data_IF_611016281829
#
_entry.id   IF_611016281829
#
_cell.length_a   1.000
_cell.length_b   1.000
_cell.length_c   1.000
_cell.angle_alpha   90.00
_cell.angle_beta   90.00
_cell.angle_gamma   90.00
#
_symmetry.space_group_name_H-M   'P 1'
#
loop_
_entity.id
_entity.type
_entity.pdbx_description
1 polymer ?
#
# COMPACT_ATOMS: atom_id res chain seq x y z
N UNK A 1 -12.37 -39.13 15.60
CA UNK A 1 -13.41 -37.88 15.25
C UNK A 1 -12.86 -36.96 16.51
N UNK A 2 -12.86 -37.83 17.62
CA UNK A 2 -13.20 -36.39 19.25
C UNK A 2 -11.86 -35.78 19.29
N UNK A 3 -10.47 -35.93 18.72
CA UNK A 3 -9.62 -35.27 18.29
C UNK A 3 -9.43 -34.06 17.02
N UNK A 4 -10.42 -33.91 16.35
CA UNK A 4 -10.63 -33.19 15.34
C UNK A 4 -11.57 -32.18 15.80
N UNK A 5 -12.81 -32.58 16.52
CA UNK A 5 -13.34 -31.92 16.83
C UNK A 5 -13.14 -30.74 18.11
N UNK A 6 -12.06 -31.24 18.87
CA UNK A 6 -11.60 -30.89 19.56
C UNK A 6 -10.27 -29.77 19.17
N UNK A 7 -9.58 -29.81 18.67
CA UNK A 7 -8.80 -28.83 17.22
C UNK A 7 -9.86 -27.69 16.75
N UNK A 8 -10.86 -27.91 16.00
CA UNK A 8 -11.72 -27.26 15.76
C UNK A 8 -12.13 -26.30 16.97
N UNK A 9 -12.71 -27.05 17.96
CA UNK A 9 -13.42 -25.97 19.01
C UNK A 9 -12.46 -25.15 19.27
N UNK A 10 -11.18 -25.89 19.68
CA UNK A 10 -9.54 -24.51 20.52
C UNK A 10 -9.64 -23.71 19.56
N UNK A 11 -9.74 -23.94 18.02
CA UNK A 11 -9.00 -22.68 16.64
C UNK A 11 -10.53 -21.78 16.99
N UNK A 12 -11.48 -21.79 16.78
CA UNK A 12 -12.94 -21.05 17.43
C UNK A 12 -12.69 -20.37 18.60
N UNK A 13 -12.43 -21.17 19.83
CA UNK A 13 -11.83 -20.04 20.81
C UNK A 13 -11.24 -19.06 20.65
N UNK A 14 -9.94 -19.47 19.90
CA UNK A 14 -8.87 -18.63 19.54
C UNK A 14 -9.18 -17.58 18.85
N UNK A 15 -10.40 -18.01 17.69
CA UNK A 15 -10.56 -16.75 16.63
C UNK A 15 -11.40 -15.59 17.50
N UNK A 16 -12.12 -16.43 18.14
CA UNK A 16 -13.13 -15.70 19.14
C UNK A 16 -12.21 -14.44 20.04
N UNK A 17 -10.94 -15.23 20.89
CA UNK A 17 -10.04 -14.24 21.36
C UNK A 17 -9.41 -13.03 20.15
N UNK A 18 -9.23 -13.58 19.38
CA UNK A 18 -8.48 -12.35 18.41
C UNK A 18 -9.28 -11.45 18.09
N UNK A 19 -10.59 -11.58 17.48
CA UNK A 19 -11.71 -10.79 16.60
C UNK A 19 -12.07 -9.96 17.77
N UNK A 20 -12.20 -9.97 19.10
CA UNK A 20 -12.38 -9.10 20.52
C UNK A 20 -11.16 -8.87 20.82
N UNK A 21 -10.03 -9.09 20.57
CA UNK A 21 -8.82 -7.89 20.92
C UNK A 21 -8.89 -7.43 19.56
N UNK A 22 -9.18 -7.41 18.31
CA UNK A 22 -8.96 -6.63 17.75
C UNK A 22 -9.58 -5.30 17.23
N UNK A 23 -10.99 -5.90 17.76
CA UNK A 23 -12.01 -5.12 18.32
C UNK A 23 -12.07 -3.92 19.12
N UNK A 24 -11.33 -4.26 20.30
CA UNK A 24 -10.70 -3.69 21.54
C UNK A 24 -9.78 -2.85 21.03
N UNK A 25 -8.97 -3.10 20.25
CA UNK A 25 -7.57 -2.13 19.99
C UNK A 25 -7.99 -1.42 18.77
N UNK A 26 -8.81 -1.66 17.35
CA UNK A 26 -9.03 -1.06 16.50
C UNK A 26 -10.17 0.44 17.25
N UNK A 27 -11.09 0.15 18.13
CA UNK A 27 -11.83 1.06 19.02
C UNK A 27 -11.25 2.15 19.23
N UNK A 28 -9.94 2.34 19.85
CA UNK A 28 -9.77 3.28 19.90
C UNK A 28 -9.22 4.33 19.87
N UNK A 29 -8.89 3.80 17.84
CA UNK A 29 -8.57 4.55 16.37
C UNK A 29 -9.62 5.44 16.42
N UNK A 30 -11.08 5.41 17.11
CA UNK A 30 -12.24 6.17 16.99
C UNK A 30 -12.45 7.24 17.82
N UNK A 31 -11.98 7.12 19.19
CA UNK A 31 -12.03 8.39 20.28
C UNK A 31 -11.68 9.45 19.57
N UNK A 32 -12.46 9.92 20.73
CA UNK A 32 -12.21 11.87 20.35
C UNK A 32 -11.19 11.89 21.52
N UNK A 33 -10.05 12.10 21.10
CA UNK A 33 -9.10 12.71 22.40
C UNK A 33 -8.38 14.19 21.91
N UNK A 34 -8.12 14.87 23.22
CA UNK A 34 -7.72 16.23 23.03
C UNK A 34 -6.07 16.21 23.77
N UNK A 35 -5.49 16.94 23.18
CA UNK A 35 -3.92 16.84 24.08
C UNK A 35 -3.51 18.75 24.10
N UNK A 36 -2.99 19.03 25.29
CA UNK A 36 -2.21 20.59 25.04
C UNK A 36 -0.32 20.18 24.53
N UNK A 37 -0.91 21.40 23.42
CA UNK A 37 1.07 21.27 23.20
C UNK A 37 1.75 21.55 23.71
N UNK A 38 2.67 21.48 23.57
CA UNK A 38 3.81 21.74 24.74
C UNK A 38 4.37 23.46 24.63
N UNK A 39 4.62 23.64 22.99
CA UNK A 39 5.01 25.29 23.00
C UNK A 39 3.86 25.85 23.03
N UNK A 40 2.71 26.05 22.76
CA UNK A 40 1.51 27.04 22.17
C UNK A 40 0.67 26.90 23.38
N UNK A 41 0.90 25.68 24.51
CA UNK A 41 -0.18 25.39 25.66
C UNK A 41 -1.51 25.34 25.22
N UNK A 42 -2.11 25.36 24.17
CA UNK A 42 -3.58 25.19 22.82
C UNK A 42 -3.81 23.95 23.20
N UNK A 43 -4.99 23.50 23.80
CA UNK A 43 -5.91 22.17 23.49
C UNK A 43 -5.78 21.93 22.13
N UNK A 44 -5.46 21.04 21.50
CA UNK A 44 -4.97 20.71 19.81
C UNK A 44 -6.41 19.29 20.06
N UNK A 45 -7.44 19.34 19.05
CA UNK A 45 -7.97 17.77 19.02
C UNK A 45 -7.07 16.98 18.18
N UNK A 46 -6.57 15.89 18.73
CA UNK A 46 -5.88 14.91 18.08
C UNK A 46 -7.00 14.67 16.23
N UNK A 47 -8.34 14.53 16.59
CA UNK A 47 -9.05 14.76 15.23
C UNK A 47 -8.27 15.40 14.34
N UNK A 48 -7.96 16.71 14.16
CA UNK A 48 -7.75 17.59 13.66
C UNK A 48 -6.11 17.77 13.14
N UNK A 49 -5.33 17.55 13.74
CA UNK A 49 -3.78 17.62 13.26
C UNK A 49 -3.91 15.90 12.67
N UNK A 50 -4.21 14.58 13.20
CA UNK A 50 -4.10 13.61 12.54
C UNK A 50 -5.03 13.33 11.43
N UNK A 51 -5.95 14.18 10.98
CA UNK A 51 -7.18 14.03 10.15
C UNK A 51 -6.90 12.71 9.12
N UNK A 52 -5.87 12.94 8.51
CA UNK A 52 -5.72 11.77 7.47
C UNK A 52 -5.52 10.61 7.97
N UNK A 53 -4.95 10.32 9.36
CA UNK A 53 -4.92 9.13 9.82
C UNK A 53 -5.97 8.74 10.54
N UNK A 54 -7.10 8.86 10.11
CA UNK A 54 -8.69 8.39 11.05
C UNK A 54 -9.44 7.57 10.69
N UNK A 55 -9.66 6.55 11.13
CA UNK A 55 -10.44 5.57 10.15
C UNK A 55 -11.84 6.20 9.71
N UNK A 56 -11.98 6.54 7.89
CA UNK A 56 -13.03 7.27 7.66
C UNK A 56 -14.46 6.08 7.92
N UNK A 57 -14.47 4.65 8.08
CA UNK A 57 -15.49 4.02 8.61
C UNK A 57 -15.72 4.29 10.15
N UNK A 58 -17.07 3.32 10.14
CA UNK A 58 -17.47 2.84 11.49
C UNK A 58 -16.72 1.42 11.82
N UNK A 59 -16.79 0.92 13.53
CA UNK A 59 -16.65 -0.59 13.54
C UNK A 59 -17.78 -0.54 14.81
N UNK A 60 -18.22 -1.31 14.84
CA UNK A 60 -20.14 -1.89 15.44
C UNK A 60 -19.48 -2.86 15.98
N UNK A 61 -19.95 -3.34 17.39
CA UNK A 61 -19.19 -5.01 17.88
C UNK A 61 -19.84 -6.08 17.36
N UNK A 62 -21.17 -5.58 17.37
CA UNK A 62 -22.05 -7.00 17.37
C UNK A 62 -22.05 -7.64 15.92
N UNK A 63 -21.84 -6.74 15.07
CA UNK A 63 -21.32 -6.77 13.74
C UNK A 63 -20.31 -7.40 13.62
N UNK A 64 -19.33 -6.59 14.02
CA UNK A 64 -17.91 -7.19 13.57
C UNK A 64 -17.66 -8.27 13.94
N UNK A 65 -17.98 -8.50 15.30
CA UNK A 65 -17.44 -9.96 16.24
C UNK A 65 -18.20 -11.18 15.42
N UNK A 66 -19.98 -10.90 15.14
CA UNK A 66 -20.78 -12.07 14.40
C UNK A 66 -20.28 -12.18 13.15
N UNK A 67 -19.96 -11.06 12.34
CA UNK A 67 -19.55 -11.81 11.01
C UNK A 67 -18.00 -12.15 11.38
N UNK A 68 -17.27 -11.51 11.95
CA UNK A 68 -15.91 -12.39 12.02
C UNK A 68 -15.80 -14.12 12.59
N UNK A 69 -16.85 -14.24 13.22
CA UNK A 69 -17.03 -15.76 13.68
C UNK A 69 -16.98 -16.66 12.85
N UNK A 70 -17.52 -16.11 11.64
CA UNK A 70 -18.31 -16.76 10.37
C UNK A 70 -16.74 -17.21 9.71
N UNK A 71 -16.11 -15.81 9.71
CA UNK A 71 -15.11 -15.43 7.97
C UNK A 71 -14.11 -15.89 8.53
N UNK A 72 -13.24 -15.41 9.66
CA UNK A 72 -12.09 -14.80 10.28
C UNK A 72 -11.58 -16.50 10.57
N UNK A 73 -11.75 -17.44 10.79
CA UNK A 73 -10.98 -18.65 11.40
C UNK A 73 -11.00 -19.28 9.56
N UNK A 74 -11.66 -19.43 8.91
CA UNK A 74 -11.52 -20.56 7.50
C UNK A 74 -10.82 -19.56 6.62
N UNK A 75 -11.13 -17.98 6.35
CA UNK A 75 -10.38 -17.59 5.84
C UNK A 75 -9.10 -16.87 5.96
N UNK A 76 -8.54 -17.23 7.21
CA UNK A 76 -7.13 -17.32 7.94
C UNK A 76 -5.95 -18.37 7.64
N UNK A 77 -6.80 -19.57 7.60
CA UNK A 77 -6.48 -21.13 6.77
C UNK A 77 -6.13 -20.30 4.90
N UNK A 78 -6.93 -19.94 4.87
CA UNK A 78 -6.99 -19.80 2.81
C UNK A 78 -5.55 -18.73 3.09
N UNK A 79 -6.01 -17.58 3.49
CA UNK A 79 -4.67 -16.82 3.67
C UNK A 79 -3.25 -17.46 3.99
N UNK A 80 -2.91 -18.10 4.90
CA UNK A 80 -1.65 -19.01 4.37
C UNK A 80 -1.34 -20.18 3.87
N UNK A 81 -2.60 -20.97 3.36
CA UNK A 81 -2.36 -21.91 1.93
C UNK A 81 -1.74 -21.37 0.80
N UNK A 82 -2.84 -20.04 0.48
CA UNK A 82 -2.54 -19.67 -0.81
C UNK A 82 -1.07 -18.99 -0.70
N UNK A 83 -1.08 -17.84 0.25
CA UNK A 83 0.16 -17.21 -0.11
C UNK A 83 1.62 -18.40 0.11
N UNK A 84 1.62 -19.36 0.88
CA UNK A 84 2.64 -20.02 0.93
C UNK A 84 2.97 -20.94 -0.19
N UNK A 85 1.69 -21.29 -1.05
CA UNK A 85 1.52 -21.98 -2.28
C UNK A 85 2.28 -21.36 -3.76
N UNK A 86 1.71 -20.12 -3.36
CA UNK A 86 2.23 -18.89 -4.17
C UNK A 86 3.78 -19.01 -4.05
N UNK A 87 4.06 -18.63 -2.81
CA UNK A 87 6.27 -18.53 -2.78
C UNK A 87 6.43 -19.81 -3.42
N UNK A 88 5.68 -20.99 -3.07
CA UNK A 88 6.69 -22.24 -3.66
C UNK A 88 6.83 -22.06 -4.88
N UNK A 89 5.54 -22.02 -5.12
CA UNK A 89 4.84 -21.66 -6.85
C UNK A 89 6.44 -21.44 -7.64
N UNK A 90 6.48 -19.93 -7.03
CA UNK A 90 7.43 -18.89 -7.72
C UNK A 90 9.00 -19.39 -7.47
N UNK A 91 9.37 -20.27 -6.51
CA UNK A 91 10.64 -20.73 -5.90
C UNK A 91 10.71 -22.01 -6.88
N UNK A 92 9.84 -22.94 -7.50
CA UNK A 92 9.73 -24.40 -8.16
C UNK A 92 9.93 -23.30 -9.65
N UNK A 93 9.59 -22.55 -10.33
CA UNK A 93 10.00 -21.91 -11.44
C UNK A 93 11.29 -21.14 -11.73
N UNK A 94 11.81 -20.44 -10.50
CA UNK A 94 12.78 -19.81 -10.20
C UNK A 94 14.14 -21.45 -10.73
N UNK A 95 13.95 -22.15 -9.75
CA UNK A 95 14.59 -23.00 -9.64
C UNK A 95 14.40 -24.16 -11.32
N UNK A 96 13.69 -24.40 -11.88
CA UNK A 96 13.69 -24.39 -13.17
C UNK A 96 14.59 -23.90 -14.06
N UNK A 97 14.26 -22.39 -14.06
CA UNK A 97 15.16 -21.41 -14.61
C UNK A 97 16.25 -21.16 -14.22
N UNK A 98 17.11 -22.14 -13.32
CA UNK A 98 18.68 -22.61 -13.07
C UNK A 98 19.16 -20.70 -12.09
N UNK A 99 18.50 -19.89 -11.84
CA UNK A 99 18.90 -18.62 -10.95
C UNK A 99 19.32 -17.79 -12.04
N UNK A 100 19.77 -18.14 -13.33
CA UNK A 100 20.10 -17.47 -14.20
C UNK A 100 19.53 -15.81 -14.21
N UNK A 101 19.83 -14.50 -15.20
CA UNK A 101 19.06 -13.53 -15.20
C UNK A 101 17.71 -13.77 -15.63
N UNK A 102 16.54 -13.36 -15.03
CA UNK A 102 14.87 -13.84 -15.95
C UNK A 102 14.53 -13.27 -17.01
N UNK A 103 14.40 -13.54 -17.70
CA UNK A 103 13.55 -13.42 -19.11
C UNK A 103 12.67 -12.55 -19.19
N UNK A 104 12.19 -11.73 -19.80
CA UNK A 104 10.82 -11.46 -20.17
C UNK A 104 9.62 -12.68 -20.23
N UNK A 105 9.88 -13.07 -20.68
CA UNK A 105 9.04 -14.73 -20.81
C UNK A 105 8.63 -15.47 -19.47
N UNK A 106 9.86 -15.89 -18.80
CA UNK A 106 9.93 -16.68 -17.50
C UNK A 106 9.33 -15.42 -16.53
N UNK A 107 9.44 -14.02 -16.56
CA UNK A 107 8.72 -12.93 -15.63
C UNK A 107 7.19 -13.24 -15.99
N UNK A 108 6.74 -13.06 -17.45
CA UNK A 108 5.22 -13.22 -17.43
C UNK A 108 4.51 -14.71 -16.65
N UNK A 109 5.54 -15.34 -16.52
CA UNK A 109 5.13 -16.95 -15.92
C UNK A 109 5.13 -16.68 -14.78
N UNK A 110 5.66 -16.22 -13.77
CA UNK A 110 5.76 -15.57 -12.37
C UNK A 110 4.29 -14.69 -11.92
N UNK A 111 4.68 -14.11 -13.29
CA UNK A 111 2.94 -12.67 -12.67
C UNK A 111 2.00 -13.53 -13.12
N UNK A 112 1.82 -14.63 -13.79
CA UNK A 112 0.64 -15.68 -14.03
C UNK A 112 0.09 -16.34 -12.84
N UNK A 113 1.60 -16.73 -12.25
CA UNK A 113 1.44 -17.57 -10.70
C UNK A 113 0.69 -16.42 -10.05
N UNK A 114 1.56 -15.18 -9.74
CA UNK A 114 0.87 -14.44 -8.75
C UNK A 114 -0.95 -14.44 -8.93
N UNK A 115 -1.19 -13.61 -10.11
CA UNK A 115 -2.38 -13.54 -10.76
C UNK A 115 -3.26 -14.94 -10.20
N UNK A 116 -2.79 -16.62 -10.76
CA UNK A 116 -3.52 -17.36 -10.28
C UNK A 116 -3.92 -17.84 -8.74
N UNK A 117 -3.16 -17.39 -7.97
CA UNK A 117 -2.94 -17.65 -6.40
C UNK A 117 -4.02 -16.66 -5.57
N UNK A 118 -3.21 -15.31 -6.36
CA UNK A 118 -4.04 -14.00 -5.74
C UNK A 118 -5.83 -14.11 -6.08
N UNK A 119 -6.06 -14.52 -7.13
CA UNK A 119 -7.42 -14.75 -7.78
C UNK A 119 -8.34 -15.49 -6.96
N UNK A 120 -7.31 -16.84 -6.91
CA UNK A 120 -7.99 -17.91 -6.00
C UNK A 120 -8.50 -17.34 -4.19
N UNK A 121 -7.42 -16.38 -3.68
CA UNK A 121 -7.84 -15.86 -2.75
C UNK A 121 -9.00 -14.86 -2.64
N UNK A 122 -8.71 -14.16 -3.54
CA UNK A 122 -10.05 -12.84 -3.92
C UNK A 122 -11.36 -13.49 -4.13
N UNK A 123 -11.48 -14.65 -4.49
CA UNK A 123 -12.99 -15.84 -4.77
C UNK A 123 -13.41 -16.01 -3.38
N UNK A 124 -12.12 -16.93 -2.89
CA UNK A 124 -12.54 -17.70 -1.21
C UNK A 124 -13.08 -16.57 -0.18
N UNK A 125 -12.34 -15.17 -0.90
CA UNK A 125 -12.57 -14.41 0.82
C UNK A 125 -13.41 -13.35 0.10
N UNK A 126 -13.99 -13.28 -0.84
CA UNK A 126 -15.54 -12.24 -1.29
C UNK A 126 -14.71 -11.13 -1.75
N UNK A 127 -13.96 -10.73 -1.96
CA UNK A 127 -13.16 -9.66 -2.33
C UNK A 127 -13.28 -9.49 -4.20
N UNK A 128 -13.73 -7.94 -4.62
CA UNK A 128 -13.98 -7.62 -5.53
C UNK A 128 -13.20 -6.18 -6.15
N UNK A 129 -12.42 -6.37 -7.13
CA UNK A 129 -11.59 -5.37 -7.72
C UNK A 129 -12.68 -4.27 -8.87
N UNK A 130 -12.68 -3.41 -9.06
CA UNK A 130 -13.25 -2.36 -9.55
C UNK A 130 -12.30 -1.61 -10.29
N UNK A 131 -11.90 -1.48 -11.60
CA UNK A 131 -11.42 -1.02 -12.29
C UNK A 131 -12.09 0.40 -13.02
N UNK A 132 -11.45 1.49 -12.16
CA UNK A 132 -12.49 3.24 -12.72
C UNK A 132 -10.82 3.70 -14.08
N UNK A 133 -12.40 4.01 -14.88
CA UNK A 133 -11.94 5.39 -15.57
C UNK A 133 -12.22 6.49 -15.18
N UNK A 134 -11.05 7.68 -14.78
CA UNK A 134 -11.19 8.74 -14.72
C UNK A 134 -10.22 9.88 -15.63
N UNK A 135 -11.41 10.85 -15.61
CA UNK A 135 -10.77 11.60 -16.17
C UNK A 135 -9.46 12.63 -15.67
N UNK A 136 -8.40 12.28 -16.71
CA UNK A 136 -7.28 12.67 -16.51
C UNK A 136 -6.61 13.85 -17.41
N UNK A 137 -7.63 14.10 -18.66
CA UNK A 137 -7.00 14.61 -20.18
C UNK A 137 -6.28 16.11 -19.77
N UNK A 138 -7.06 16.56 -19.50
CA UNK A 138 -7.52 18.33 -19.18
C UNK A 138 -6.59 18.17 -17.92
N UNK A 139 -6.25 17.78 -16.88
CA UNK A 139 -5.46 18.15 -15.49
C UNK A 139 -3.78 17.53 -16.27
N UNK A 140 -3.30 16.66 -17.06
CA UNK A 140 -2.03 16.25 -17.50
C UNK A 140 -1.47 17.27 -18.56
N UNK A 141 -2.45 17.67 -19.69
CA UNK A 141 -2.50 19.00 -20.27
C UNK A 141 -1.67 20.21 -19.56
N UNK A 142 -2.34 20.71 -18.45
CA UNK A 142 -2.75 21.63 -17.09
C UNK A 142 -1.25 21.67 -16.73
N UNK A 143 -0.50 20.36 -16.45
CA UNK A 143 0.30 20.17 -15.64
C UNK A 143 1.89 19.87 -16.44
N UNK A 144 2.02 19.21 -17.39
CA UNK A 144 2.69 18.62 -18.35
C UNK A 144 2.74 19.10 -19.62
N UNK A 145 1.94 19.82 -19.96
CA UNK A 145 1.96 21.01 -21.21
C UNK A 145 0.64 20.72 -22.32
N UNK A 146 0.25 21.49 -23.02
CA UNK A 146 -0.75 21.13 -24.12
C UNK A 146 -0.65 19.86 -24.86
N UNK A 147 0.67 19.82 -25.74
CA UNK A 147 0.94 18.86 -26.47
C UNK A 147 1.58 17.43 -25.35
N UNK A 148 1.28 17.34 -24.20
CA UNK A 148 1.59 16.44 -23.80
C UNK A 148 1.41 15.12 -24.88
N UNK A 149 2.25 13.75 -25.17
CA UNK A 149 2.16 12.97 -25.43
C UNK A 149 1.60 11.54 -24.33
N UNK A 150 0.21 11.13 -24.68
CA UNK A 150 -0.56 9.84 -24.11
C UNK A 150 -0.05 8.82 -24.71
N UNK A 151 0.86 8.82 -25.84
CA UNK A 151 0.99 7.63 -26.00
C UNK A 151 2.34 6.41 -25.96
N UNK A 152 2.74 7.21 -24.90
CA UNK A 152 4.19 6.99 -24.36
C UNK A 152 4.02 5.61 -23.66
N UNK A 153 5.13 4.49 -23.74
CA UNK A 153 4.56 3.17 -23.35
C UNK A 153 5.97 2.67 -22.82
N UNK A 154 6.58 3.49 -22.42
CA UNK A 154 8.01 2.61 -21.77
C UNK A 154 8.23 3.99 -20.14
N UNK A 155 8.28 2.99 -18.91
CA UNK A 155 8.27 3.85 -18.23
C UNK A 155 9.12 2.72 -16.96
N UNK A 156 9.61 3.71 -15.90
CA UNK A 156 10.95 3.12 -15.49
C UNK A 156 10.19 2.08 -13.59
N UNK A 157 9.33 3.28 -13.46
CA UNK A 157 7.97 2.65 -12.02
C UNK A 157 6.85 2.38 -11.90
N UNK A 158 6.18 1.65 -11.40
CA UNK A 158 5.08 1.91 -10.61
C UNK A 158 5.04 3.00 -9.49
N UNK A 159 3.74 3.62 -9.57
CA UNK A 159 3.71 4.50 -8.26
C UNK A 159 2.39 4.61 -8.15
N UNK A 160 2.02 4.51 -6.78
CA UNK A 160 0.55 4.59 -6.34
C UNK A 160 0.18 5.41 -4.81
N UNK A 161 -0.66 6.13 -5.23
CA UNK A 161 -0.77 6.24 -3.07
C UNK A 161 -1.08 5.08 -2.36
N UNK A 162 -0.98 4.84 -0.98
CA UNK A 162 -0.94 4.41 -0.19
C UNK A 162 -2.11 4.71 1.13
N UNK A 163 -3.18 3.25 0.81
CA UNK A 163 -4.51 3.21 1.71
C UNK A 163 -4.39 2.15 2.62
N UNK A 164 -3.58 1.16 2.33
CA UNK A 164 -3.74 -0.02 3.24
C UNK A 164 -2.91 -1.21 2.91
N UNK A 165 -3.43 -2.34 2.83
CA UNK A 165 -2.45 -3.43 2.43
C UNK A 165 -3.11 -3.98 1.49
N UNK A 166 -4.35 -3.85 0.66
CA UNK A 166 -5.55 -4.78 -0.06
C UNK A 166 -5.06 -4.26 -1.61
N UNK A 167 -4.90 -3.03 -1.90
CA UNK A 167 -4.04 -2.56 -2.84
C UNK A 167 -2.90 -3.03 -3.56
N UNK A 168 -2.36 -3.26 -2.59
CA UNK A 168 -0.60 -4.29 -2.56
C UNK A 168 -1.04 -5.61 -2.95
N UNK A 169 -2.13 -6.35 -2.74
CA UNK A 169 -2.17 -7.66 -3.17
C UNK A 169 -2.85 -7.57 -4.12
N UNK A 170 -3.99 -5.93 -4.76
CA UNK A 170 -4.33 -5.98 -6.22
C UNK A 170 -3.36 -5.47 -7.07
N UNK A 171 -2.65 -5.56 -6.83
CA UNK A 171 -1.28 -4.83 -7.65
C UNK A 171 -0.12 -5.80 -7.97
N UNK A 172 -0.48 -7.09 -6.95
CA UNK A 172 0.17 -7.86 -7.14
C UNK A 172 -0.26 -9.07 -8.42
N UNK A 173 -1.73 -8.97 -8.01
CA UNK A 173 -2.82 -9.89 -8.94
C UNK A 173 -2.67 -9.39 -10.06
N UNK A 174 -2.75 -8.23 -10.36
CA UNK A 174 -3.01 -7.05 -11.85
C UNK A 174 -1.31 -7.27 -12.49
N UNK A 175 -0.63 -7.14 -12.13
CA UNK A 175 1.01 -6.60 -12.92
C UNK A 175 1.83 -7.79 -12.39
N UNK A 176 1.82 -8.27 -11.03
CA UNK A 176 2.63 -9.20 -10.60
C UNK A 176 4.08 -8.53 -9.92
N UNK A 177 3.48 -7.06 -9.24
CA UNK A 177 4.64 -5.92 -9.17
C UNK A 177 5.23 -6.80 -8.08
N UNK A 178 6.84 -6.17 -7.70
CA UNK A 178 7.64 -6.15 -6.97
C UNK A 178 7.18 -4.99 -5.97
N UNK A 179 7.56 -4.89 -4.71
CA UNK A 179 7.55 -3.85 -3.67
C UNK A 179 8.89 -3.73 -3.15
N UNK A 180 9.00 -1.88 -2.95
CA UNK A 180 9.62 -1.39 -1.86
C UNK A 180 8.74 -1.48 -0.63
N UNK A 181 9.12 -2.13 0.66
CA UNK A 181 8.02 -2.69 1.82
C UNK A 181 8.82 -2.34 2.94
N UNK A 182 8.13 -2.50 3.80
CA UNK A 182 8.84 -2.30 5.69
C UNK A 182 9.67 -3.85 5.71
N UNK A 183 10.72 -3.62 6.74
CA UNK A 183 10.87 -4.93 7.00
C UNK A 183 10.41 -6.28 7.99
N UNK A 184 9.13 -5.33 8.41
CA UNK A 184 8.74 -6.03 9.32
C UNK A 184 7.61 -6.98 8.64
N UNK A 185 7.40 -6.60 7.63
CA UNK A 185 6.56 -7.24 6.93
C UNK A 185 6.82 -8.60 5.96
N UNK A 186 8.41 -8.37 5.71
CA UNK A 186 8.83 -9.79 5.83
C UNK A 186 8.69 -10.82 6.45
N UNK A 187 8.34 -10.76 7.69
CA UNK A 187 7.91 -11.65 8.74
C UNK A 187 6.28 -12.00 8.59
N UNK A 188 5.27 -11.42 8.11
CA UNK A 188 4.07 -11.67 7.92
C UNK A 188 4.18 -13.14 6.74
N UNK A 189 3.37 -14.14 7.48
CA UNK A 189 3.55 -15.59 7.36
C UNK A 189 2.96 -15.54 5.69
N UNK A 190 3.55 -16.83 4.83
CA UNK A 190 2.89 -16.53 3.63
C UNK A 190 3.17 -15.69 2.80
N UNK A 191 2.47 -14.12 2.86
CA UNK A 191 3.02 -13.32 1.88
C UNK A 191 4.00 -12.46 2.19
N UNK A 192 4.98 -12.62 3.32
CA UNK A 192 6.47 -12.03 3.17
C UNK A 192 6.98 -13.07 2.10
N UNK A 193 7.21 -14.38 2.18
CA UNK A 193 7.78 -14.72 1.52
C UNK A 193 7.70 -15.03 -0.19
N UNK A 194 6.01 -14.91 -0.28
CA UNK A 194 5.70 -14.73 -1.78
C UNK A 194 6.04 -12.93 -2.34
N UNK A 195 6.13 -12.29 -1.19
CA UNK A 195 6.61 -10.48 -2.11
C UNK A 195 8.29 -10.80 -1.97
N UNK A 196 8.78 -11.54 -1.46
CA UNK A 196 10.47 -11.95 -2.04
C UNK A 196 10.29 -12.87 -2.50
N UNK A 197 9.49 -13.85 -3.17
CA UNK A 197 9.62 -14.43 -4.25
C UNK A 197 9.19 -13.52 -5.68
N UNK A 198 8.44 -12.80 -5.39
CA UNK A 198 8.28 -11.57 -6.30
C UNK A 198 9.22 -11.18 -6.81
N UNK A 199 10.67 -10.95 -5.98
CA UNK A 199 11.43 -9.64 -5.89
C UNK A 199 11.25 -8.51 -5.26
N UNK A 200 10.38 -8.49 -3.93
CA UNK A 200 10.35 -7.24 -3.34
C UNK A 200 11.60 -7.08 -2.77
N UNK A 201 11.74 -5.93 -1.86
CA UNK A 201 13.41 -5.77 -1.36
C UNK A 201 12.44 -4.55 -0.37
N UNK A 202 13.19 -4.68 1.02
CA UNK A 202 12.75 -4.34 2.48
C UNK A 202 13.89 -2.81 2.33
N UNK A 203 13.17 -2.00 3.81
CA UNK A 203 13.52 -1.03 3.88
C UNK A 203 13.36 -0.95 5.56
N UNK A 204 14.33 -1.08 6.63
CA UNK A 204 13.96 0.01 8.09
C UNK A 204 14.01 1.70 7.71
N UNK A 205 12.83 1.93 7.84
CA UNK A 205 12.69 2.95 8.05
C UNK A 205 13.71 4.37 9.32
N UNK A 206 13.59 3.27 10.08
CA UNK A 206 14.31 4.09 11.35
C UNK A 206 16.04 4.35 10.95
N UNK A 207 16.34 3.28 10.27
CA UNK A 207 17.85 3.47 10.03
C UNK A 207 18.53 3.83 8.85
N UNK A 208 19.30 5.07 8.78
CA UNK A 208 19.91 6.18 7.48
C UNK A 208 20.60 4.73 6.41
N UNK A 209 21.05 3.90 7.17
CA UNK A 209 22.19 3.54 5.63
C UNK A 209 21.26 2.95 5.22
N UNK A 210 20.30 1.85 5.58
CA UNK A 210 19.12 1.31 4.87
C UNK A 210 18.50 2.32 3.83
N UNK A 211 17.84 3.50 4.17
CA UNK A 211 17.24 4.27 3.83
C UNK A 211 17.86 4.51 2.41
N UNK A 212 19.35 5.01 2.22
CA UNK A 212 20.35 5.31 1.31
C UNK A 212 20.26 3.91 0.64
N UNK A 213 20.32 2.80 0.79
CA UNK A 213 20.88 1.83 0.39
C UNK A 213 19.32 0.85 -0.63
N UNK A 214 18.16 1.51 0.12
CA UNK A 214 17.12 1.18 -0.31
C UNK A 214 16.69 2.07 -1.59
N UNK A 215 17.12 3.07 -1.78
CA UNK A 215 17.43 4.61 -2.87
C UNK A 215 18.02 3.82 -4.09
N UNK A 216 19.57 3.37 -3.35
CA UNK A 216 20.35 2.66 -4.73
C UNK A 216 19.88 1.73 -5.31
N UNK A 217 19.17 0.77 -4.12
CA UNK A 217 18.27 -0.45 -5.29
C UNK A 217 17.31 0.00 -5.98
N UNK A 218 16.60 1.19 -5.60
CA UNK A 218 15.37 1.47 -6.42
C UNK A 218 15.56 1.97 -7.66
N UNK A 219 16.90 3.00 -7.53
CA UNK A 219 17.12 3.88 -8.82
C UNK A 219 17.97 2.89 -9.73
N UNK A 220 18.46 1.47 -9.30
CA UNK A 220 19.35 0.83 -10.41
C UNK A 220 18.18 -0.06 -10.89
N UNK A 221 16.99 -0.43 -10.32
CA UNK A 221 16.09 -1.35 -10.85
C UNK A 221 15.17 -0.01 -11.55
N UNK A 222 15.01 0.71 -11.30
CA UNK A 222 13.98 2.07 -12.06
C UNK A 222 15.08 2.03 -13.33
N UNK A 223 16.22 2.32 -13.60
CA UNK A 223 17.38 2.09 -15.18
C UNK A 223 17.23 1.03 -15.32
N UNK A 224 17.84 -0.08 -15.07
CA UNK A 224 17.58 -1.34 -15.66
C UNK A 224 16.11 -1.71 -16.04
N UNK A 225 14.81 -1.58 -15.46
CA UNK A 225 14.47 -2.12 -16.18
C UNK A 225 13.29 -0.90 -17.41
N UNK A 226 13.54 0.40 -17.16
CA UNK A 226 13.67 1.58 -18.49
C UNK A 226 14.60 0.85 -19.66
N UNK A 227 16.00 0.42 -19.61
CA UNK A 227 16.69 -0.08 -20.68
C UNK A 227 16.21 -1.67 -21.08
N UNK A 228 15.33 -1.96 -20.59
CA UNK A 228 15.15 -3.34 -20.84
C UNK A 228 16.08 -4.50 -20.18
N UNK A 229 16.73 -3.97 -19.35
CA UNK A 229 17.97 -4.99 -18.63
C UNK A 229 17.21 -5.67 -17.96
N UNK A 230 16.22 -5.76 -17.19
CA UNK A 230 15.55 -6.48 -16.17
C UNK A 230 13.81 -6.09 -16.81
N UNK A 231 13.48 -7.23 -15.91
CA UNK A 231 11.85 -7.26 -16.36
C UNK A 231 10.93 -7.25 -15.19
N UNK A 232 11.94 -6.84 -13.96
CA UNK A 232 10.80 -7.33 -12.65
C UNK A 232 10.43 -5.54 -12.32
N UNK A 233 9.09 -5.67 -12.47
CA UNK A 233 8.29 -3.90 -12.35
C UNK A 233 8.42 -4.00 -10.94
N UNK A 234 8.84 -2.97 -10.59
CA UNK A 234 8.79 -2.73 -9.26
C UNK A 234 7.95 -1.30 -8.87
N UNK A 235 7.08 -1.34 -8.01
CA UNK A 235 6.30 -0.65 -7.17
C UNK A 235 6.52 0.33 -6.18
N UNK A 236 6.24 1.73 -5.85
CA UNK A 236 6.51 2.26 -4.63
C UNK A 236 5.58 3.26 -4.42
N UNK A 237 5.62 3.30 -3.16
CA UNK A 237 4.69 4.09 -2.79
C UNK A 237 4.81 5.71 -2.51
N UNK A 238 4.92 6.57 -2.93
CA UNK A 238 5.87 7.84 -3.02
C UNK A 238 5.42 8.34 -1.22
N UNK A 239 4.33 8.35 -1.22
CA UNK A 239 3.76 8.80 0.18
C UNK A 239 4.74 8.73 1.47
N UNK A 240 5.33 7.32 1.44
CA UNK A 240 6.04 6.83 2.56
C UNK A 240 5.27 6.10 3.71
N UNK A 241 4.13 6.40 3.43
CA UNK A 241 3.36 6.61 4.80
C UNK A 241 1.75 5.82 4.47
N UNK A 242 0.86 5.23 5.29
CA UNK A 242 -0.57 5.56 4.44
C UNK A 242 -1.74 6.45 5.11
N UNK A 243 -2.40 7.04 4.31
CA UNK A 243 -3.73 7.71 4.52
C UNK A 243 -4.93 7.04 4.66
N UNK A 244 -6.28 7.73 4.90
CA UNK A 244 -7.55 7.26 5.37
C UNK A 244 -8.16 7.28 3.55
N UNK A 245 -7.34 7.83 2.57
CA UNK A 245 -7.81 7.83 0.91
C UNK A 245 -8.81 8.80 0.58
N UNK A 246 -9.16 9.68 1.90
CA UNK A 246 -9.37 11.15 1.86
C UNK A 246 -8.70 12.36 0.92
N UNK A 247 -7.32 11.68 1.43
CA UNK A 247 -6.03 13.12 2.25
C UNK A 247 -4.48 11.75 0.96
N UNK A 248 -3.74 12.68 0.32
CA UNK A 248 -2.51 12.45 -0.12
C UNK A 248 -1.43 13.25 0.40
N UNK A 249 -0.76 12.22 1.13
CA UNK A 249 0.71 13.05 1.49
C UNK A 249 1.33 13.21 0.70
N UNK A 250 2.42 14.32 0.77
CA UNK A 250 3.52 14.67 -0.06
C UNK A 250 4.75 13.42 -0.20
N UNK A 251 4.77 13.94 -1.89
CA UNK A 251 5.75 12.87 -2.40
C UNK A 251 6.99 12.77 -2.17
N UNK A 252 8.08 11.67 -1.85
CA UNK A 252 8.98 11.88 -1.26
C UNK A 252 10.09 11.28 -2.89
N UNK A 253 11.41 11.67 -2.84
CA UNK A 253 12.41 11.58 -3.48
C UNK A 253 12.58 10.52 -4.20
N UNK A 254 12.21 9.17 -3.62
CA UNK A 254 12.99 7.84 -4.02
C UNK A 254 12.46 7.06 -5.48
N UNK A 255 10.91 7.67 -6.01
CA UNK A 255 10.89 7.59 -7.28
C UNK A 255 11.26 8.49 -8.06
N UNK A 256 11.42 9.52 -7.86
CA UNK A 256 10.99 10.80 -8.95
C UNK A 256 12.83 11.18 -9.06
N UNK A 257 13.82 10.95 -8.25
CA UNK A 257 15.52 11.05 -8.56
C UNK A 257 16.29 10.58 -9.94
N UNK A 258 15.83 9.73 -10.52
CA UNK A 258 15.98 9.27 -11.56
C UNK A 258 15.32 10.16 -12.76
N UNK A 259 14.33 10.89 -12.76
CA UNK A 259 13.95 11.67 -13.55
C UNK A 259 13.23 11.00 -14.28
N UNK A 260 12.91 9.61 -14.44
CA UNK A 260 12.77 8.91 -15.48
C UNK A 260 11.23 8.72 -15.71
N UNK A 261 10.53 8.41 -16.75
CA UNK A 261 8.54 8.41 -16.98
C UNK A 261 8.43 7.43 -15.71
N UNK A 262 7.10 7.60 -15.05
CA UNK A 262 6.30 6.72 -14.05
C UNK A 262 5.20 6.34 -14.80
N UNK A 263 4.62 5.20 -14.43
CA UNK A 263 3.05 4.51 -14.55
C UNK A 263 2.10 4.79 -12.89
N UNK A 264 1.85 5.92 -13.10
CA UNK A 264 0.47 5.92 -12.00
C UNK A 264 -0.52 4.68 -11.98
N UNK A 265 -0.74 4.43 -11.01
CA UNK A 265 -1.92 3.65 -10.50
C UNK A 265 -2.51 4.40 -8.99
N UNK A 266 -3.89 4.82 -9.11
CA UNK A 266 -4.41 5.41 -7.64
C UNK A 266 -5.25 4.21 -7.50
N UNK A 267 -5.27 4.29 -6.04
CA UNK A 267 -6.25 3.38 -5.31
C UNK A 267 -7.35 4.37 -4.98
N UNK A 268 -8.43 4.31 -4.82
CA UNK A 268 -9.90 5.36 -3.91
C UNK A 268 -10.40 4.47 -2.71
N UNK A 269 -10.74 4.71 -1.92
CA UNK A 269 -11.16 4.54 -0.47
C UNK A 269 -12.77 3.91 -1.28
N UNK A 270 -13.30 2.92 -1.03
CA UNK A 270 -14.42 2.38 -1.11
C UNK A 270 -14.89 2.34 0.20
N UNK A 271 -16.20 1.79 0.25
CA UNK A 271 -17.38 1.60 1.57
C UNK A 271 -16.66 0.58 2.26
N UNK A 272 -16.52 0.17 3.20
CA UNK A 272 -15.66 -0.63 4.32
C UNK A 272 -14.46 -0.68 3.65
N UNK A 273 -13.81 0.00 3.02
CA UNK A 273 -12.24 -0.15 3.19
C UNK A 273 -11.32 0.11 4.59
N UNK A 274 -10.67 -0.92 4.73
CA UNK A 274 -9.96 -1.07 6.25
C UNK A 274 -8.27 -0.41 6.33
N UNK A 275 -8.66 1.26 6.83
CA UNK A 275 -7.50 1.68 6.95
C UNK A 275 -6.56 0.99 7.88
N UNK A 276 -4.97 1.03 7.12
CA UNK A 276 -4.29 0.63 7.96
C UNK A 276 -3.14 1.01 9.20
N UNK A 277 -4.38 1.23 10.42
CA UNK A 277 -4.14 2.10 11.72
C UNK A 277 -3.21 1.05 12.62
N UNK A 278 -3.69 0.06 12.97
CA UNK A 278 -2.58 -0.98 13.39
C UNK A 278 -2.65 -2.40 12.85
N UNK A 279 -1.27 -2.57 12.21
CA UNK A 279 -1.31 -3.39 11.03
C UNK A 279 -1.87 -5.17 11.27
N UNK A 280 -1.75 -5.67 12.33
CA UNK A 280 -2.02 -6.78 12.29
C UNK A 280 -3.43 -6.92 12.63
N UNK A 281 -4.23 -5.99 13.78
CA UNK A 281 -5.87 -6.19 13.64
C UNK A 281 -6.78 -5.62 12.60
N UNK A 282 -6.25 -4.45 11.73
CA UNK A 282 -6.51 -4.39 10.62
C UNK A 282 -6.64 -5.22 9.72
N UNK A 283 -4.98 -6.49 9.59
CA UNK A 283 -5.66 -7.54 9.05
C UNK A 283 -6.72 -8.33 9.33
N UNK A 284 -6.66 -8.58 11.13
CA UNK A 284 -8.14 -9.58 11.31
C UNK A 284 -8.86 -8.97 10.87
N UNK A 285 -9.16 -7.75 10.89
CA UNK A 285 -10.74 -6.78 10.98
C UNK A 285 -11.45 -7.03 9.26
N UNK A 286 -9.73 -7.25 8.17
CA UNK A 286 -10.15 -7.42 7.01
C UNK A 286 -10.40 -9.05 6.86
N UNK A 287 -9.67 -9.84 7.17
CA UNK A 287 -10.45 -11.04 7.34
C UNK A 287 -12.11 -11.66 7.90
N UNK A 288 -12.38 -10.98 8.78
CA UNK A 288 -13.41 -10.96 9.41
C UNK A 288 -14.76 -10.09 8.48
N UNK A 289 -14.68 -9.25 7.84
CA UNK A 289 -15.28 -8.92 6.65
C UNK A 289 -16.27 -9.52 5.87
N UNK A 290 -17.80 -9.29 5.65
CA UNK A 290 -18.50 -10.04 4.82
C UNK A 290 -17.62 -10.04 3.51
N UNK A 291 -17.47 -8.70 2.98
CA UNK A 291 -17.34 -8.05 1.74
C UNK A 291 -16.43 -6.93 1.60
N UNK A 292 -15.12 -7.48 0.50
CA UNK A 292 -14.17 -6.19 0.79
C UNK A 292 -14.32 -5.72 -0.83
N UNK A 293 -13.93 -4.85 -1.44
CA UNK A 293 -14.32 -3.78 -2.73
C UNK A 293 -12.68 -2.94 -2.98
N UNK A 294 -11.70 -2.99 -3.41
CA UNK A 294 -11.04 -2.15 -3.81
C UNK A 294 -10.89 -1.48 -5.42
N UNK A 295 -11.14 -0.09 -5.39
CA UNK A 295 -11.03 -0.01 -6.92
C UNK A 295 -10.27 1.09 -7.06
N UNK A 296 -9.85 1.03 -8.11
CA UNK A 296 -8.59 1.59 -8.37
C UNK A 296 -8.60 1.86 -9.84
N UNK A 297 -7.80 3.13 -10.67
CA UNK A 297 -7.32 3.14 -12.53
C UNK A 297 -5.68 3.32 -12.51
N UNK A 298 -5.81 2.93 -13.36
CA UNK A 298 -4.45 3.33 -14.47
C UNK A 298 -4.68 4.07 -15.09
N UNK A 299 -3.86 5.30 -14.47
CA UNK A 299 -3.89 6.29 -15.63
C UNK A 299 -2.07 6.13 -16.54
N UNK A 300 -2.46 7.02 -17.57
CA UNK A 300 -1.32 7.44 -18.30
C UNK A 300 -0.31 7.35 -17.67
N UNK A 301 0.73 6.93 -18.63
CA UNK A 301 2.58 7.30 -17.68
C UNK A 301 2.90 9.12 -17.42
N UNK A 302 3.52 9.30 -16.87
CA UNK A 302 3.97 10.62 -16.51
C UNK A 302 4.93 10.85 -17.01
N UNK A 303 5.53 10.94 -18.05
CA UNK A 303 7.14 11.48 -18.19
C UNK A 303 7.56 13.37 -17.84
N UNK A 304 8.48 13.08 -17.51
CA UNK A 304 8.40 14.78 -16.96
C UNK A 304 8.78 15.57 -18.18
N UNK A 305 8.55 16.75 -18.34
CA UNK A 305 8.72 17.72 -19.33
C UNK A 305 9.26 18.95 -19.02
N UNK A 306 9.75 19.64 -19.87
CA UNK A 306 10.58 20.99 -19.78
C UNK A 306 9.46 22.22 -19.22
N UNK A 307 8.19 22.13 -20.29
CA UNK A 307 7.11 23.12 -19.91
C UNK A 307 7.02 22.71 -18.09
N UNK A 308 7.12 21.41 -17.40
CA UNK A 308 6.65 21.44 -15.70
C UNK A 308 7.92 21.66 -15.39
N UNK A 309 8.89 21.80 -15.59
CA UNK A 309 10.44 21.99 -14.95
C UNK A 309 10.53 23.47 -14.73
N UNK A 310 10.21 24.57 -15.59
CA UNK A 310 10.29 25.92 -16.39
C UNK A 310 9.23 26.57 -15.43
N UNK A 311 7.63 26.14 -15.41
CA UNK A 311 6.72 26.59 -14.49
C UNK A 311 6.68 26.47 -13.19
N UNK A 312 7.51 25.46 -12.83
CA UNK A 312 8.06 25.30 -11.28
C UNK A 312 9.00 25.57 -10.64
N UNK A 313 10.09 25.94 -11.78
CA UNK A 313 11.58 26.58 -11.11
C UNK A 313 11.48 26.98 -9.81
N UNK A 314 10.78 28.52 -9.85
CA UNK A 314 10.73 29.55 -8.78
C UNK A 314 9.79 28.51 -6.89
N UNK A 315 9.67 27.73 -7.47
CA UNK A 315 8.48 26.92 -6.14
C UNK A 315 10.02 25.80 -5.52
N UNK A 316 10.44 24.89 -6.57
CA UNK A 316 11.49 24.01 -5.80
C UNK A 316 12.75 23.89 -6.44
N UNK A 317 13.83 24.06 -5.50
CA UNK A 317 15.01 23.70 -6.44
C UNK A 317 15.61 22.91 -7.54
N UNK A 318 15.31 21.50 -6.53
CA UNK A 318 15.55 20.29 -7.05
C UNK A 318 14.62 20.15 -8.54
N UNK A 319 15.03 19.35 -9.34
CA UNK A 319 14.27 18.77 -10.73
C UNK A 319 13.25 17.50 -10.34
N UNK A 320 14.09 16.55 -9.03
CA UNK A 320 13.02 15.60 -8.72
C UNK A 320 12.04 16.19 -7.66
N UNK A 321 12.17 17.17 -7.18
CA UNK A 321 11.17 18.02 -5.74
C UNK A 321 9.82 18.35 -7.08
N UNK A 322 10.50 19.36 -7.86
CA UNK A 322 9.87 19.96 -9.17
C UNK A 322 8.37 18.24 -9.45
N UNK A 323 9.61 17.45 -9.86
CA UNK A 323 8.39 16.26 -10.24
C UNK A 323 7.79 15.61 -9.27
N UNK A 324 7.98 15.12 -8.74
CA UNK A 324 7.41 14.65 -6.64
C UNK A 324 6.15 15.32 -6.65
N UNK A 325 5.95 17.09 -6.56
CA UNK A 325 5.25 17.79 -6.22
C UNK A 325 4.10 18.04 -7.37
N UNK A 326 4.91 17.96 -8.62
CA UNK A 326 3.60 17.89 -9.83
C UNK A 326 3.15 16.74 -9.68
N UNK A 327 3.35 15.64 -9.64
CA UNK A 327 2.85 14.46 -10.00
C UNK A 327 1.80 14.67 -9.00
N UNK A 328 2.30 14.69 -7.33
CA UNK A 328 1.70 14.62 -6.61
C UNK A 328 0.15 15.67 -6.32
N UNK A 329 0.01 16.72 -7.35
CA UNK A 329 -0.47 17.54 -7.54
C UNK A 329 -1.64 16.91 -8.40
N UNK A 330 -1.19 16.26 -9.32
CA UNK A 330 -2.27 15.20 -10.65
C UNK A 330 -2.79 14.45 -9.68
N UNK A 331 -2.64 14.03 -9.20
CA UNK A 331 -3.24 12.52 -8.24
C UNK A 331 -4.11 13.69 -7.13
N UNK A 332 -3.52 14.14 -6.51
CA UNK A 332 -4.93 15.56 -5.65
C UNK A 332 -6.05 15.62 -6.88
N UNK A 333 -6.12 16.42 -7.71
CA UNK A 333 -6.74 16.90 -8.73
C UNK A 333 -7.54 15.82 -8.95
N UNK A 334 -7.44 14.45 -9.64
CA UNK A 334 -7.67 13.43 -10.40
C UNK A 334 -8.68 12.43 -9.65
N UNK A 335 -7.93 12.45 -8.29
CA UNK A 335 -8.59 11.64 -7.28
C UNK A 335 -9.24 12.51 -6.17
N UNK A 336 -9.31 13.38 -6.26
CA UNK A 336 -10.10 14.13 -5.55
C UNK A 336 -9.69 14.24 -3.91
N UNK A 337 -8.24 14.16 -3.96
CA UNK A 337 -8.10 14.58 -2.61
C UNK A 337 -7.68 15.77 -1.78
N UNK A 338 -7.30 15.70 -0.40
CA UNK A 338 -6.93 16.95 -0.20
C UNK A 338 -5.40 16.41 0.29
N UNK A 339 -4.53 17.21 -0.04
CA UNK A 339 -3.37 17.23 0.19
C UNK A 339 -2.85 17.73 1.81
N UNK A 340 -1.81 17.14 2.54
CA UNK A 340 -1.02 16.94 3.52
C UNK A 340 0.12 16.71 3.57
N UNK A 341 0.88 17.55 4.87
CA UNK A 341 1.95 17.00 5.35
C UNK A 341 2.61 16.07 6.33
N UNK A 342 1.57 14.85 6.54
CA UNK A 342 1.87 14.02 7.51
C UNK A 342 2.51 13.37 6.64
N UNK A 343 3.97 12.50 7.71
CA UNK A 343 4.83 12.11 8.11
C UNK A 343 4.34 10.23 8.38
N UNK A 344 5.67 9.91 8.24
CA UNK A 344 5.72 8.38 9.27
C UNK A 344 5.62 8.50 10.81
N UNK A 345 6.32 9.50 10.81
CA UNK A 345 6.62 9.74 12.15
C UNK A 345 5.53 9.99 13.00
N UNK A 346 4.69 10.70 12.32
CA UNK A 346 3.27 11.34 12.59
C UNK A 346 2.20 10.38 12.51
N UNK A 347 2.29 9.24 12.12
CA UNK A 347 1.58 7.63 12.02
C UNK A 347 1.92 7.17 13.14
N UNK A 348 3.54 7.01 13.42
CA UNK A 348 3.73 6.32 14.91
C UNK A 348 2.99 7.18 16.16
N UNK A 349 3.18 8.15 16.16
CA UNK A 349 2.83 8.83 17.34
C UNK A 349 1.40 9.05 17.37
N UNK A 350 0.43 9.31 16.19
CA UNK A 350 -1.06 8.66 16.05
C UNK A 350 -1.28 7.40 16.92
N UNK A 351 -0.41 6.51 16.31
CA UNK A 351 -0.40 5.12 17.33
C UNK A 351 -0.59 5.11 18.40
N UNK A 352 0.72 5.50 18.59
CA UNK A 352 0.90 5.57 20.59
C UNK A 352 -0.25 6.23 21.07
N UNK A 353 -0.62 7.53 20.73
CA UNK A 353 -1.84 8.45 20.97
C UNK A 353 -3.12 7.57 21.31
N UNK A 354 -3.51 7.07 20.16
CA UNK A 354 -5.02 5.97 19.91
C UNK A 354 -4.71 5.06 21.12
N UNK A 355 -3.34 4.24 21.01
CA UNK A 355 -3.25 3.23 22.14
C UNK A 355 -3.49 3.27 23.80
N UNK A 356 -2.36 4.21 23.82
CA UNK A 356 -1.95 4.47 25.62
C UNK A 356 -3.55 5.62 25.70
N UNK A 357 -4.02 6.41 24.98
CA UNK A 357 -5.23 7.03 25.25
C UNK A 357 -4.89 8.72 25.91
N UNK A 358 -3.65 9.20 25.98
CA UNK A 358 -3.01 10.23 26.31
C UNK A 358 -1.53 10.44 25.14
N UNK A 359 -1.37 11.86 25.81
CA UNK A 359 -0.31 12.20 24.87
C UNK A 359 0.95 12.21 26.17
N UNK A 360 1.80 11.05 25.37
CA UNK A 360 3.38 11.57 26.53
C UNK A 360 4.28 12.27 25.34
N UNK A 361 4.37 13.54 26.44
CA UNK A 361 5.69 13.92 25.34
C UNK A 361 7.25 13.23 25.94
N UNK A 362 7.90 12.59 24.75
CA UNK A 362 9.20 12.21 24.92
C UNK A 362 10.24 13.46 24.63
#
# INVERSE_FOLDING_TARGET
MSLIFSIIKYYYIIAFIHINLAYYVLRKYYRKITYKEKETGKEISVQEKYAPLIPSDSIHYFSFVFIGMIFYPIRSIFFLIIFYALSLHIKILKLIYKNHEIDENQRKKIERAASFWINLYFILNNFSIVKLELDYKDIYKKYLGEDYDFEQKDFALYISNHIGYLEIITYMREYGLSLLITYELSRAPGLGKSMLALGSFFINREDEKSRANALKILEKRANNFYNKKNFVKTLVFPEGTTTNGKYIARFKKGAFISLLPVKPLMVKPCERFVLQTNKYFSFVRTLASFKLKVQFADLPIIKPTEYMFEKNKDLWKEKWEIYANVVNKIYAEIGGFKQCNIRFRDRVLYQKISEDGYFKDE
#
